data_IF_771694812414
#
_entry.id   IF_771694812414
#
_cell.length_a   1.000
_cell.length_b   1.000
_cell.length_c   1.000
_cell.angle_alpha   90.00
_cell.angle_beta   90.00
_cell.angle_gamma   90.00
#
_symmetry.space_group_name_H-M   'P 1'
#
loop_
_entity.id
_entity.type
_entity.pdbx_description
1 polymer ?
#
# COMPACT_ATOMS: atom_id res chain seq x y z
N UNK A 1 -48.56 27.07 -62.04
CA UNK A 1 -47.56 26.29 -63.41
C UNK A 1 -47.43 24.81 -62.18
N UNK A 2 -47.30 24.03 -62.90
CA UNK A 2 -46.72 22.26 -62.37
C UNK A 2 -46.26 22.24 -61.15
N UNK A 3 -46.27 21.28 -60.59
CA UNK A 3 -45.95 20.44 -59.41
C UNK A 3 -45.73 18.94 -60.63
N UNK A 4 -44.91 18.04 -59.76
CA UNK A 4 -44.12 17.90 -58.40
C UNK A 4 -42.81 17.19 -58.89
N UNK A 5 -42.03 17.09 -58.48
CA UNK A 5 -40.81 15.82 -58.05
C UNK A 5 -40.48 15.78 -56.59
N UNK A 6 -40.04 15.02 -56.07
CA UNK A 6 -39.31 14.60 -54.80
C UNK A 6 -37.87 13.65 -55.31
N UNK A 7 -36.93 13.70 -54.37
CA UNK A 7 -35.80 12.80 -54.53
C UNK A 7 -35.01 13.49 -52.81
N UNK A 8 -35.49 12.52 -52.43
CA UNK A 8 -34.15 11.74 -51.39
C UNK A 8 -32.87 10.82 -51.98
N UNK A 9 -31.70 10.52 -51.37
CA UNK A 9 -31.35 10.10 -50.04
C UNK A 9 -30.37 11.81 -50.02
N UNK A 10 -29.66 11.17 -48.66
CA UNK A 10 -28.97 9.85 -48.10
C UNK A 10 -28.08 10.17 -46.84
N UNK A 11 -28.42 9.22 -45.76
CA UNK A 11 -28.29 9.55 -44.38
C UNK A 11 -26.75 8.70 -44.66
N UNK A 12 -25.68 9.20 -44.36
CA UNK A 12 -24.59 8.63 -43.86
C UNK A 12 -24.73 8.65 -42.31
N UNK A 13 -24.52 7.43 -41.71
CA UNK A 13 -24.49 7.33 -40.29
C UNK A 13 -23.02 7.43 -40.41
N UNK A 14 -22.49 7.59 -39.58
CA UNK A 14 -21.04 7.48 -39.06
C UNK A 14 -21.26 6.10 -37.92
N UNK A 15 -21.27 5.38 -38.46
CA UNK A 15 -20.98 4.08 -37.62
C UNK A 15 -19.66 4.17 -36.63
N UNK A 16 -20.18 4.65 -35.29
CA UNK A 16 -18.55 4.59 -34.67
C UNK A 16 -18.38 3.00 -34.01
N UNK A 17 -17.56 2.10 -34.38
CA UNK A 17 -17.27 0.85 -33.86
C UNK A 17 -16.82 0.94 -32.46
N UNK A 18 -18.35 0.62 -31.20
CA UNK A 18 -17.75 0.30 -30.03
C UNK A 18 -17.13 -1.29 -30.41
N UNK A 19 -15.96 -1.07 -30.14
CA UNK A 19 -15.16 -2.35 -29.65
C UNK A 19 -15.14 -2.80 -28.10
N UNK A 20 -16.68 -3.31 -28.18
CA UNK A 20 -16.83 -3.95 -26.94
C UNK A 20 -16.51 -4.67 -27.22
N UNK A 21 -14.66 -4.93 -26.34
CA UNK A 21 -13.98 -5.59 -25.54
C UNK A 21 -14.84 -6.37 -24.66
N UNK A 22 -15.26 -7.49 -24.92
CA UNK A 22 -15.42 -8.48 -23.66
C UNK A 22 -14.53 -8.86 -22.78
N UNK A 23 -14.58 -8.93 -22.36
CA UNK A 23 -13.26 -8.69 -21.46
C UNK A 23 -14.41 -9.73 -20.50
N UNK A 24 -14.29 -10.72 -20.54
CA UNK A 24 -14.37 -11.91 -19.52
C UNK A 24 -13.97 -11.79 -18.06
N UNK A 25 -14.99 -11.08 -17.52
CA UNK A 25 -14.20 -10.87 -16.08
C UNK A 25 -14.73 -12.89 -15.47
N UNK A 26 -13.87 -13.27 -15.45
CA UNK A 26 -13.74 -14.29 -15.17
C UNK A 26 -14.10 -14.31 -13.28
N UNK A 27 -15.52 -15.14 -13.08
CA UNK A 27 -15.94 -15.48 -11.92
C UNK A 27 -15.53 -16.37 -10.45
N UNK A 28 -14.51 -15.63 -10.66
CA UNK A 28 -13.80 -16.95 -9.30
C UNK A 28 -14.26 -15.51 -8.27
N UNK A 29 -15.65 -15.61 -7.87
CA UNK A 29 -15.93 -14.96 -6.66
C UNK A 29 -15.31 -15.86 -5.59
N UNK A 30 -15.05 -15.25 -4.82
CA UNK A 30 -13.98 -15.91 -3.83
C UNK A 30 -15.08 -16.01 -2.60
N UNK A 31 -16.09 -17.26 -2.83
CA UNK A 31 -17.40 -17.43 -1.48
C UNK A 31 -16.80 -18.41 -0.40
N UNK A 32 -15.95 -19.17 -1.27
CA UNK A 32 -15.62 -20.40 -0.59
C UNK A 32 -14.59 -20.53 0.86
N UNK A 33 -13.58 -19.54 0.94
CA UNK A 33 -12.47 -18.97 1.07
C UNK A 33 -13.37 -19.01 3.01
N UNK A 34 -12.51 -19.86 4.20
CA UNK A 34 -13.07 -19.09 5.04
C UNK A 34 -12.42 -17.30 5.58
N UNK A 35 -13.54 -16.82 6.44
CA UNK A 35 -12.50 -15.29 6.76
C UNK A 35 -11.63 -14.80 6.86
N UNK A 36 -11.22 -15.90 8.50
CA UNK A 36 -9.32 -15.80 8.46
C UNK A 36 -8.73 -15.82 7.26
N UNK A 37 -8.61 -16.67 6.54
CA UNK A 37 -8.18 -17.08 5.27
C UNK A 37 -7.70 -15.62 4.75
N UNK A 38 -8.77 -15.21 4.24
CA UNK A 38 -8.87 -13.92 3.16
C UNK A 38 -8.20 -12.93 4.10
N UNK A 39 -8.50 -12.42 5.28
CA UNK A 39 -8.41 -11.77 6.18
C UNK A 39 -6.67 -11.65 6.73
N UNK A 40 -6.34 -12.76 6.32
CA UNK A 40 -4.53 -13.22 6.78
C UNK A 40 -4.02 -12.89 5.41
N UNK A 41 -4.44 -13.10 4.57
CA UNK A 41 -3.59 -12.64 3.12
C UNK A 41 -3.86 -11.36 2.50
N UNK A 42 -4.78 -10.48 3.21
CA UNK A 42 -5.05 -9.41 2.89
C UNK A 42 -4.31 -8.61 3.91
N UNK A 43 -4.00 -8.96 5.27
CA UNK A 43 -3.01 -8.51 6.43
C UNK A 43 -1.85 -8.58 5.79
N UNK A 44 -1.35 -9.39 4.88
CA UNK A 44 -0.04 -10.01 4.61
C UNK A 44 0.21 -8.12 3.17
N UNK A 45 -0.49 -7.90 2.85
CA UNK A 45 -0.59 -6.71 1.80
C UNK A 45 -0.03 -5.68 2.85
N UNK A 46 -0.92 -5.49 4.10
CA UNK A 46 -1.22 -4.16 4.65
C UNK A 46 0.70 -5.00 5.27
N UNK A 47 1.50 -5.57 5.82
CA UNK A 47 2.39 -5.72 6.57
C UNK A 47 3.56 -5.37 5.25
N UNK A 48 2.96 -5.41 3.77
CA UNK A 48 3.96 -5.39 3.23
C UNK A 48 4.06 -3.90 3.04
N UNK A 49 3.13 -3.11 2.81
CA UNK A 49 2.42 -1.57 2.87
C UNK A 49 3.68 -1.12 3.93
N UNK A 50 3.40 -1.69 5.12
CA UNK A 50 4.71 -1.08 6.41
C UNK A 50 5.82 -0.64 5.89
N UNK A 51 6.52 -1.47 5.09
CA UNK A 51 7.88 -2.02 4.73
C UNK A 51 8.43 -0.96 4.09
N UNK A 52 7.60 0.17 3.43
CA UNK A 52 8.07 1.44 2.65
C UNK A 52 8.66 2.28 3.83
N UNK A 53 8.30 2.33 4.86
CA UNK A 53 8.23 3.26 6.01
C UNK A 53 9.28 2.85 6.87
N UNK A 54 10.14 1.98 5.88
CA UNK A 54 11.48 1.12 6.83
C UNK A 54 12.85 1.38 6.28
N UNK A 55 14.18 1.83 7.05
CA UNK A 55 15.56 2.24 6.18
C UNK A 55 15.89 1.19 5.58
N UNK A 56 16.86 0.91 4.95
CA UNK A 56 17.03 -0.40 4.50
C UNK A 56 17.92 -1.15 5.84
N UNK A 57 17.66 -2.39 5.54
CA UNK A 57 18.83 -3.43 6.45
C UNK A 57 20.61 -3.01 5.74
N UNK A 58 21.12 -3.73 6.53
CA UNK A 58 22.63 -3.73 6.30
C UNK A 58 22.70 -5.18 5.39
N UNK A 59 23.58 -4.93 4.30
CA UNK A 59 23.79 -5.93 3.29
C UNK A 59 22.66 -6.08 2.20
N UNK A 60 21.40 -5.52 2.58
CA UNK A 60 19.90 -6.01 1.50
C UNK A 60 20.15 -5.32 0.16
N UNK A 61 20.97 -6.09 -0.14
CA UNK A 61 21.12 -5.16 -2.20
C UNK A 61 20.44 -5.99 -2.73
N UNK A 62 19.17 -6.65 -2.65
CA UNK A 62 18.13 -7.08 -3.46
C UNK A 62 16.52 -6.98 -2.43
N UNK A 63 15.79 -6.36 -3.41
CA UNK A 63 14.52 -6.64 -3.13
C UNK A 63 14.10 -8.04 -2.16
N UNK A 64 13.39 -8.00 -0.79
CA UNK A 64 12.68 -9.07 -0.75
C UNK A 64 11.53 -9.30 -1.19
N UNK A 65 11.78 -10.16 -2.75
CA UNK A 65 10.61 -10.88 -3.37
C UNK A 65 10.20 -11.92 -2.06
N UNK A 66 9.29 -11.92 -0.98
CA UNK A 66 8.50 -12.82 -0.49
C UNK A 66 8.08 -14.01 -1.12
N UNK A 67 8.34 -15.12 -1.82
CA UNK A 67 7.59 -15.55 -3.22
C UNK A 67 6.82 -16.98 -2.04
N UNK A 68 5.74 -16.31 -1.27
CA UNK A 68 5.02 -17.15 -0.24
C UNK A 68 3.91 -17.00 -0.48
N UNK A 69 3.35 -15.87 -1.11
CA UNK A 69 2.28 -15.63 -1.02
C UNK A 69 1.74 -15.19 -2.96
N UNK A 70 -0.23 -15.60 -3.28
CA UNK A 70 -0.24 -14.78 -4.38
C UNK A 70 0.03 -13.29 -4.43
N UNK A 71 0.34 -12.29 -3.50
CA UNK A 71 0.00 -11.49 -3.41
C UNK A 71 1.08 -10.55 -2.64
N UNK A 72 2.40 -10.11 -2.92
CA UNK A 72 3.39 -9.64 -2.70
C UNK A 72 3.94 -8.00 -3.38
N UNK A 73 3.51 -6.93 -2.25
CA UNK A 73 3.79 -5.50 -2.71
C UNK A 73 5.24 -5.14 -2.46
N UNK A 74 5.89 -5.03 -3.92
CA UNK A 74 7.59 -4.85 -4.23
C UNK A 74 7.35 -3.06 -3.97
N UNK A 75 7.97 -2.61 -2.38
CA UNK A 75 7.91 -1.73 -1.50
C UNK A 75 9.54 -1.12 -2.35
N UNK A 76 9.40 0.34 -2.70
CA UNK A 76 10.20 0.98 -3.45
C UNK A 76 11.11 1.99 -1.81
N UNK A 77 12.56 1.91 -1.53
CA UNK A 77 13.31 2.09 -1.18
C UNK A 77 13.24 3.60 -0.52
N UNK A 78 13.32 3.85 0.34
CA UNK A 78 14.02 5.21 0.47
C UNK A 78 15.19 5.83 1.22
N UNK A 79 16.00 6.85 0.77
CA UNK A 79 17.21 6.70 0.59
C UNK A 79 17.96 6.91 2.53
N UNK A 80 18.77 6.15 2.18
CA UNK A 80 19.77 6.15 3.73
C UNK A 80 19.93 7.46 4.09
N UNK A 81 20.21 8.19 3.70
CA UNK A 81 20.75 9.98 3.97
C UNK A 81 19.53 10.50 4.31
N UNK A 82 18.43 10.01 4.12
CA UNK A 82 16.74 10.52 4.45
C UNK A 82 16.87 10.12 6.16
N UNK A 83 16.83 8.78 6.24
CA UNK A 83 16.92 8.18 7.66
C UNK A 83 17.95 9.07 8.46
N UNK A 84 19.00 9.28 8.24
CA UNK A 84 20.02 10.06 8.97
C UNK A 84 19.80 11.26 9.11
N UNK A 85 19.00 11.91 7.99
CA UNK A 85 18.09 13.52 8.28
C UNK A 85 17.39 13.42 9.55
N UNK A 86 15.99 12.38 9.27
CA UNK A 86 15.46 12.41 10.49
C UNK A 86 15.73 12.37 11.62
N UNK A 87 16.71 11.02 12.02
CA UNK A 87 17.23 10.63 13.19
C UNK A 87 17.83 11.92 13.85
N UNK A 88 18.98 12.31 13.46
CA UNK A 88 20.12 13.17 13.67
C UNK A 88 19.44 14.95 13.82
N UNK A 89 18.77 15.18 12.75
CA UNK A 89 17.89 16.54 12.58
C UNK A 89 16.84 16.84 12.47
N UNK A 90 15.98 15.51 12.39
CA UNK A 90 14.60 15.95 12.65
C UNK A 90 14.33 16.49 11.33
N UNK A 91 14.46 16.20 10.51
CA UNK A 91 14.12 16.78 9.43
C UNK A 91 13.22 15.80 8.58
N UNK A 92 12.29 16.24 8.23
CA UNK A 92 10.70 15.55 7.99
C UNK A 92 11.87 14.89 6.36
N UNK A 93 11.13 13.73 6.28
CA UNK A 93 11.48 12.77 4.52
C UNK A 93 10.28 12.71 3.32
N UNK A 94 10.48 13.83 3.06
CA UNK A 94 9.66 13.82 1.65
C UNK A 94 9.88 13.14 0.89
N UNK A 95 9.05 12.01 0.36
CA UNK A 95 9.37 11.09 -0.86
C UNK A 95 8.66 10.84 -1.77
N UNK A 96 8.39 10.71 -3.15
CA UNK A 96 7.27 10.85 -4.00
C UNK A 96 7.88 9.24 -4.46
N UNK A 97 6.70 8.18 -4.60
CA UNK A 97 6.68 6.96 -5.99
C UNK A 97 6.12 7.20 -6.76
N UNK A 98 6.22 6.39 -7.84
CA UNK A 98 5.98 6.32 -9.29
C UNK A 98 6.11 5.08 -9.47
N UNK A 99 5.05 4.20 -10.10
CA UNK A 99 4.97 3.08 -10.39
C UNK A 99 6.33 2.49 -11.73
N UNK A 100 7.13 1.89 -11.50
CA UNK A 100 8.28 1.76 -12.45
C UNK A 100 8.65 0.07 -11.70
N UNK A 101 9.76 -0.77 -12.73
CA UNK A 101 10.02 -1.62 -12.37
C UNK A 101 10.27 -1.75 -10.41
N UNK A 102 10.21 -2.99 -10.43
CA UNK A 102 10.68 -3.38 -8.58
C UNK A 102 9.95 -2.11 -8.32
N UNK A 103 8.99 -1.22 -8.31
CA UNK A 103 8.20 -0.24 -7.80
C UNK A 103 6.72 -0.06 -7.77
N UNK A 104 5.95 -1.15 -7.13
CA UNK A 104 4.70 -1.43 -6.98
C UNK A 104 3.53 -0.50 -6.37
N UNK A 105 4.14 0.51 -5.92
CA UNK A 105 3.42 1.58 -5.15
C UNK A 105 3.37 3.13 -6.09
N UNK A 106 2.50 4.05 -5.68
CA UNK A 106 2.29 5.30 -5.91
C UNK A 106 1.68 5.94 -5.02
N UNK A 107 2.48 7.12 -4.75
CA UNK A 107 2.05 8.27 -4.32
C UNK A 107 3.03 9.23 -3.53
N UNK A 108 3.04 9.74 -2.30
CA UNK A 108 3.75 10.55 -1.58
C UNK A 108 3.49 10.24 -0.02
N UNK A 109 5.01 10.28 0.43
CA UNK A 109 5.14 10.09 1.72
C UNK A 109 5.82 11.25 2.47
N UNK A 110 5.41 11.83 3.44
CA UNK A 110 5.58 12.73 4.10
C UNK A 110 6.08 12.85 5.18
N UNK A 111 6.87 11.56 5.88
CA UNK A 111 7.23 11.59 7.28
C UNK A 111 7.89 12.44 8.17
N UNK A 112 6.82 12.30 9.48
CA UNK A 112 7.51 13.72 10.46
C UNK A 112 7.15 12.89 11.83
N UNK A 113 7.30 13.41 13.03
CA UNK A 113 7.15 13.41 13.79
C UNK A 113 6.40 13.98 14.59
N UNK A 114 5.09 14.43 13.66
CA UNK A 114 3.67 14.65 14.30
C UNK A 114 2.99 13.41 13.61
N UNK A 115 1.43 13.52 13.59
CA UNK A 115 0.94 12.26 13.05
C UNK A 115 0.74 13.09 11.56
N UNK A 116 0.87 11.92 10.81
CA UNK A 116 0.66 12.45 9.55
C UNK A 116 0.10 11.46 8.50
N UNK A 117 -0.79 11.95 7.09
CA UNK A 117 -1.27 10.96 6.41
C UNK A 117 -0.94 10.17 5.66
N UNK A 118 -0.70 9.28 5.31
CA UNK A 118 -0.29 8.37 3.90
C UNK A 118 -1.90 7.65 3.02
N UNK A 119 -1.41 8.07 1.93
CA UNK A 119 -2.55 8.13 0.75
C UNK A 119 -1.12 6.67 -0.40
N UNK A 120 -1.52 5.65 -0.52
CA UNK A 120 -0.51 5.39 -1.47
C UNK A 120 -1.18 3.84 -2.62
N UNK A 121 -1.40 4.19 -3.84
CA UNK A 121 -2.26 3.29 -4.71
C UNK A 121 -1.00 2.10 -4.99
N UNK A 122 -1.89 0.98 -5.39
CA UNK A 122 -1.20 -0.10 -5.69
C UNK A 122 -1.27 -0.46 -7.16
N UNK A 123 -0.04 -1.12 -7.61
CA UNK A 123 -0.32 -1.13 -9.07
C UNK A 123 -0.69 -2.63 -9.48
N UNK A 124 -0.46 -4.04 -8.70
CA UNK A 124 -0.48 -5.39 -8.89
C UNK A 124 -2.00 -6.52 -8.61
N UNK A 125 -2.88 -5.21 -8.40
CA UNK A 125 -3.78 -5.96 -7.40
C UNK A 125 -4.96 -5.44 -7.96
N UNK A 126 -5.45 -6.79 -8.58
CA UNK A 126 -6.83 -6.82 -9.38
C UNK A 126 -8.17 -6.12 -8.30
N UNK A 127 -7.92 -6.62 -7.34
CA UNK A 127 -8.93 -6.37 -6.25
C UNK A 127 -8.40 -5.00 -5.54
N UNK A 128 -7.29 -4.13 -5.28
CA UNK A 128 -6.93 -3.42 -3.98
C UNK A 128 -6.46 -2.69 -4.63
N UNK A 129 -7.09 -1.12 -4.41
CA UNK A 129 -6.27 0.25 -5.22
C UNK A 129 -5.36 0.71 -4.22
N UNK A 130 -5.79 1.05 -3.42
CA UNK A 130 -4.95 2.42 -2.57
C UNK A 130 -5.02 1.69 -1.24
N UNK A 131 -4.37 2.01 -0.09
CA UNK A 131 -4.12 2.44 1.09
C UNK A 131 -4.37 3.97 1.65
N UNK A 132 -4.84 3.84 2.45
CA UNK A 132 -4.80 5.23 3.12
C UNK A 132 -4.91 4.96 4.88
N UNK A 133 -3.88 5.50 5.85
CA UNK A 133 -4.18 5.62 6.86
C UNK A 133 -3.70 6.85 7.56
N UNK A 134 -3.68 7.03 9.00
CA UNK A 134 -2.98 8.04 10.07
C UNK A 134 -1.88 7.56 10.64
N UNK A 135 -0.46 7.19 10.26
CA UNK A 135 0.86 6.98 11.01
C UNK A 135 1.15 8.52 11.78
N UNK A 136 1.38 7.64 13.41
CA UNK A 136 2.23 8.44 14.22
C UNK A 136 3.59 7.67 14.35
N UNK A 137 4.62 8.74 14.78
CA UNK A 137 6.01 7.80 14.54
C UNK A 137 6.41 8.24 15.83
N UNK A 138 6.86 7.79 16.87
CA UNK A 138 7.79 8.30 17.87
C UNK A 138 9.49 8.04 17.58
N UNK A 139 10.34 8.77 18.09
CA UNK A 139 11.58 8.45 17.95
C UNK A 139 12.41 8.48 19.66
N UNK A 140 12.76 7.61 20.19
CA UNK A 140 13.75 7.73 21.46
C UNK A 140 15.08 7.53 21.11
N UNK A 141 16.33 8.37 21.16
CA UNK A 141 17.66 8.36 20.97
C UNK A 141 18.26 7.33 22.14
N UNK A 142 18.82 6.28 22.04
CA UNK A 142 20.02 5.75 22.96
C UNK A 142 21.26 6.23 22.50
N UNK A 143 21.65 7.01 23.17
CA UNK A 143 23.06 7.56 23.20
C UNK A 143 24.09 6.57 23.65
N UNK A 144 23.88 5.44 24.57
CA UNK A 144 24.61 3.96 24.81
C UNK A 144 25.05 2.91 23.31
N UNK A 145 24.08 3.10 22.76
CA UNK A 145 24.12 1.88 21.75
C UNK A 145 24.25 2.87 20.00
N UNK A 146 24.30 3.94 20.18
CA UNK A 146 24.12 4.80 19.14
C UNK A 146 22.49 4.36 18.09
N UNK A 147 21.74 4.33 18.67
CA UNK A 147 20.81 3.69 17.86
C UNK A 147 19.06 4.70 18.23
N UNK A 148 18.64 5.19 17.12
CA UNK A 148 17.45 5.62 17.24
C UNK A 148 16.12 4.26 17.15
N UNK A 149 15.40 4.08 18.56
CA UNK A 149 14.15 3.20 18.81
C UNK A 149 13.31 3.87 18.22
N UNK A 150 12.59 3.74 16.85
CA UNK A 150 11.40 3.86 16.65
C UNK A 150 9.97 3.25 16.63
N UNK A 151 9.18 3.73 17.27
CA UNK A 151 7.81 3.04 16.92
C UNK A 151 6.88 3.73 16.31
N UNK A 152 6.12 3.00 15.15
CA UNK A 152 5.23 3.42 14.11
C UNK A 152 3.86 2.99 14.39
N UNK A 153 2.77 4.07 14.56
CA UNK A 153 1.41 3.65 14.42
C UNK A 153 0.54 3.66 13.68
N UNK A 154 -0.11 2.91 12.99
CA UNK A 154 -1.19 3.33 11.95
C UNK A 154 -2.09 3.31 13.04
N UNK A 155 -3.24 4.28 12.90
CA UNK A 155 -4.54 4.16 13.50
C UNK A 155 -5.40 4.68 11.94
N UNK A 156 -6.53 4.03 11.98
CA UNK A 156 -7.94 3.77 11.07
C UNK A 156 -7.21 3.92 9.94
N UNK A 157 -6.46 2.94 9.58
CA UNK A 157 -5.72 2.75 8.34
C UNK A 157 -7.51 1.37 7.10
N UNK A 158 -7.07 1.95 5.79
CA UNK A 158 -7.95 1.13 5.04
C UNK A 158 -7.63 0.98 3.52
N UNK A 159 -7.76 -0.41 3.36
CA UNK A 159 -7.45 -0.82 2.36
C UNK A 159 -8.38 -0.53 1.51
N UNK A 160 -8.46 -0.19 0.48
CA UNK A 160 -9.87 0.50 -0.29
C UNK A 160 -9.65 -0.53 -1.85
N UNK A 161 -10.94 -1.11 -2.20
CA UNK A 161 -11.16 -2.35 -3.22
C UNK A 161 -11.14 -1.47 -4.41
N UNK A 162 -11.49 -2.29 -5.81
CA UNK A 162 -12.20 -2.03 -6.80
C UNK A 162 -13.69 -2.23 -6.98
N UNK A 163 -13.94 -3.26 -6.46
CA UNK A 163 -15.20 -3.48 -5.61
C UNK A 163 -15.84 -3.42 -4.47
N UNK A 164 -16.57 -2.57 -4.32
CA UNK A 164 -16.94 -1.99 -3.15
C UNK A 164 -18.52 -3.55 -2.60
N UNK A 165 -17.95 -3.82 -1.51
CA UNK A 165 -18.27 -3.30 0.02
C UNK A 165 -16.76 -3.81 0.26
N UNK A 166 -15.75 -4.18 -0.67
CA UNK A 166 -15.01 -5.33 -0.40
C UNK A 166 -13.74 -4.38 0.93
N UNK A 167 -13.75 -3.32 1.71
CA UNK A 167 -13.11 -2.27 2.39
C UNK A 167 -12.34 -3.44 3.38
N UNK A 168 -11.65 -3.21 4.16
CA UNK A 168 -10.67 -3.79 5.32
C UNK A 168 -10.25 -2.40 6.18
N UNK A 169 -10.92 -2.33 7.70
CA UNK A 169 -10.04 -1.26 8.03
C UNK A 169 -9.12 -1.88 9.26
N UNK A 170 -8.30 -1.47 9.52
CA UNK A 170 -7.09 -2.17 10.32
C UNK A 170 -6.24 -1.04 10.85
N UNK A 171 -5.60 -1.39 12.09
CA UNK A 171 -4.84 -0.30 13.08
C UNK A 171 -3.39 -1.11 13.40
N UNK A 172 -2.36 -1.22 13.55
CA UNK A 172 -1.19 -1.14 13.63
C UNK A 172 -0.17 -0.85 14.59
N UNK A 173 0.88 -1.34 15.00
CA UNK A 173 2.03 -1.27 15.92
C UNK A 173 3.35 -1.64 15.33
N UNK A 174 4.04 -1.21 14.90
CA UNK A 174 5.47 -2.09 14.89
C UNK A 174 6.51 -1.09 15.36
N UNK A 175 7.89 -1.93 15.69
CA UNK A 175 8.95 -1.09 16.31
C UNK A 175 10.70 -1.94 15.43
N UNK A 176 11.31 -1.02 15.77
CA UNK A 176 12.12 -0.95 14.86
C UNK A 176 13.93 -0.12 15.48
N UNK A 177 14.92 -0.41 15.40
CA UNK A 177 16.10 0.82 15.70
C UNK A 177 16.71 0.89 14.13
N UNK A 178 16.87 2.21 14.28
CA UNK A 178 18.04 3.13 13.07
C UNK A 178 19.66 2.96 13.69
N UNK A 179 20.76 2.64 12.98
CA UNK A 179 21.86 3.46 13.86
C UNK A 179 21.99 4.88 12.73
N UNK A 180 23.14 5.00 13.47
CA UNK A 180 23.01 6.43 13.27
C UNK A 180 23.60 6.62 11.63
N UNK A 181 24.28 5.44 10.77
CA UNK A 181 24.40 5.44 9.60
C UNK A 181 22.87 5.32 8.84
N UNK A 182 21.65 5.85 9.50
CA UNK A 182 20.93 5.64 8.45
C UNK A 182 19.94 3.93 8.31
N UNK A 183 20.46 2.97 8.77
CA UNK A 183 20.23 1.43 8.19
C UNK A 183 19.26 1.07 9.63
N UNK A 184 18.63 -0.18 9.17
CA UNK A 184 17.56 -0.57 10.09
C UNK A 184 18.60 -1.46 11.07
N UNK A 185 19.01 -1.41 12.24
CA UNK A 185 20.10 -1.77 12.99
C UNK A 185 19.02 -3.09 13.87
N UNK A 186 18.11 -2.83 14.09
CA UNK A 186 16.84 -3.85 15.11
C UNK A 186 15.84 -3.92 14.74
N UNK A 187 15.01 -5.33 14.00
CA UNK A 187 13.48 -5.26 14.47
C UNK A 187 12.77 -6.11 14.86
N UNK A 188 12.42 -5.39 16.14
CA UNK A 188 11.28 -5.93 16.84
C UNK A 188 10.03 -6.45 16.65
N UNK A 189 9.72 -6.24 15.18
CA UNK A 189 8.19 -6.86 14.98
C UNK A 189 7.44 -5.67 15.61
N UNK A 190 5.94 -6.14 15.19
CA UNK A 190 4.37 -5.85 15.47
C UNK A 190 3.70 -6.17 15.94
N UNK A 191 2.23 -5.61 15.60
CA UNK A 191 1.23 -6.34 15.11
C UNK A 191 0.07 -5.11 14.22
N UNK A 192 -0.58 -6.07 13.48
CA UNK A 192 -1.45 -5.89 12.34
C UNK A 192 -2.78 -6.13 12.76
N UNK A 193 -3.64 -5.33 12.84
CA UNK A 193 -4.93 -5.50 13.68
C UNK A 193 -5.91 -5.46 12.65
N UNK A 194 -7.17 -6.64 11.85
CA UNK A 194 -7.58 -6.05 10.86
C UNK A 194 -9.07 -6.13 12.29
N UNK A 195 -9.59 -5.10 11.66
CA UNK A 195 -11.15 -4.21 13.13
C UNK A 195 -12.54 -4.56 12.04
N UNK A 196 -12.22 -4.46 11.01
CA UNK A 196 -13.53 -4.79 9.95
C UNK A 196 -13.19 -5.42 8.55
N UNK A 197 -13.65 -5.96 8.10
CA UNK A 197 -13.51 -6.79 6.75
C UNK A 197 -14.94 -7.13 6.22
N UNK A 198 -15.00 -6.04 5.01
CA UNK A 198 -16.53 -6.41 3.87
C UNK A 198 -17.42 -5.87 4.72
N UNK A 199 -17.55 -4.80 5.47
CA UNK A 199 -18.53 -3.86 6.70
C UNK A 199 -18.54 -4.82 7.99
N UNK A 200 -18.12 -6.29 8.28
CA UNK A 200 -17.97 -6.67 9.20
C UNK A 200 -17.17 -6.64 10.39
N UNK A 201 -17.58 -6.66 11.22
CA UNK A 201 -16.40 -6.80 12.67
C UNK A 201 -15.34 -7.95 12.24
N UNK A 202 -14.32 -7.87 12.43
CA UNK A 202 -13.08 -8.52 12.26
C UNK A 202 -12.42 -7.91 13.63
N UNK A 203 -11.73 -9.73 14.43
CA UNK A 203 -10.90 -9.42 15.43
C UNK A 203 -9.59 -10.15 15.50
N UNK A 204 -9.24 -10.25 14.15
CA UNK A 204 -7.86 -11.04 13.46
C UNK A 204 -6.27 -10.34 13.83
N UNK A 205 -5.53 -10.74 14.43
CA UNK A 205 -4.60 -10.36 14.84
C UNK A 205 -2.63 -11.12 14.34
N UNK A 206 -2.55 -10.27 13.33
CA UNK A 206 -1.32 -11.08 12.68
C UNK A 206 -0.49 -10.10 13.04
N UNK A 207 1.17 -10.91 13.22
CA UNK A 207 2.01 -10.37 13.66
C UNK A 207 2.80 -9.64 12.73
N UNK A 208 2.93 -8.30 12.56
CA UNK A 208 4.20 -7.66 11.70
C UNK A 208 5.56 -8.28 12.01
N UNK A 209 5.95 -8.90 11.05
CA UNK A 209 7.47 -8.88 11.13
C UNK A 209 7.93 -8.69 9.99
N UNK A 210 8.99 -7.76 9.53
CA UNK A 210 9.89 -6.51 8.36
C UNK A 210 11.14 -7.65 8.46
N UNK A 211 11.67 -8.46 7.19
CA UNK A 211 12.47 -9.29 7.16
C UNK A 211 13.56 -8.13 6.74
#
# INVERSE_FOLDING_TARGET
MKTPLALLPVFLICAVAFAQTNVEFGKHADTDRPPSQAGEEEAKVIADIFKVMNPQKNGATKQVVTNTSKFTVRTCQIPVEAWVRFVVLGTPIHQSFTFKEGCDIQGVLDITRTPFPVDLQLRNYQEYVRVRMQIQMTLALDLATQQAQVSVRANDGILSTTIEPRSMEFSGDYQFAIGMDGRMADNKGGKLKVNRLKGKAAAITVPLVID
#
